data_IF_631731553767
#
_entry.id   IF_631731553767
#
_cell.length_a   1.000
_cell.length_b   1.000
_cell.length_c   1.000
_cell.angle_alpha   90.00
_cell.angle_beta   90.00
_cell.angle_gamma   90.00
#
_symmetry.space_group_name_H-M   'P 1'
#
loop_
_entity.id
_entity.type
_entity.pdbx_description
1 polymer ?
#
# COMPACT_ATOMS: atom_id res chain seq x y z
N UNK A 1 19.41 1.65 6.69
CA UNK A 1 18.47 0.73 5.36
C UNK A 1 19.95 0.22 4.78
N UNK A 2 20.96 -1.05 5.00
CA UNK A 2 22.14 -0.92 4.69
C UNK A 2 22.26 -2.19 3.62
N UNK A 3 22.78 -1.70 2.10
CA UNK A 3 22.45 -2.08 1.32
C UNK A 3 24.43 -2.65 0.77
N UNK A 4 24.61 -3.82 0.94
CA UNK A 4 26.25 -3.83 0.39
C UNK A 4 26.65 -3.93 -0.97
N UNK A 5 27.86 -4.22 -1.72
CA UNK A 5 28.10 -4.39 -3.05
C UNK A 5 27.61 -5.78 -3.04
N UNK A 6 27.62 -6.82 -2.37
CA UNK A 6 26.80 -8.51 -2.59
C UNK A 6 25.72 -7.97 -3.56
N UNK A 7 24.86 -7.18 -2.18
CA UNK A 7 23.46 -6.72 -2.76
C UNK A 7 23.10 -6.47 -4.04
N UNK A 8 23.51 -5.65 -4.24
CA UNK A 8 23.59 -4.94 -5.63
C UNK A 8 24.16 -5.82 -6.47
N UNK A 9 24.94 -6.54 -6.77
CA UNK A 9 25.52 -7.57 -7.64
C UNK A 9 24.26 -8.41 -7.95
N UNK A 10 23.64 -8.83 -6.96
CA UNK A 10 22.71 -9.76 -6.72
C UNK A 10 21.29 -9.08 -7.24
N UNK A 11 21.38 -7.96 -7.32
CA UNK A 11 20.08 -7.16 -7.73
C UNK A 11 19.21 -7.36 -6.39
N UNK A 12 19.20 -7.58 -5.74
CA UNK A 12 18.77 -8.22 -4.13
C UNK A 12 18.60 -6.79 -3.37
N UNK A 13 17.39 -6.66 -3.15
CA UNK A 13 16.24 -5.17 -2.38
C UNK A 13 16.40 -5.77 -0.95
N UNK A 14 17.22 -5.93 -0.10
CA UNK A 14 17.21 -6.57 1.13
C UNK A 14 15.45 -6.22 2.11
N UNK A 15 15.58 -4.99 2.00
CA UNK A 15 14.29 -4.28 2.43
C UNK A 15 12.81 -4.97 2.13
N UNK A 16 12.43 -5.45 0.73
CA UNK A 16 11.97 -6.36 0.29
C UNK A 16 11.82 -7.20 0.42
N UNK A 17 12.50 -7.75 2.04
CA UNK A 17 12.35 -9.22 2.53
C UNK A 17 12.36 -9.09 3.58
N UNK A 18 12.29 -7.75 4.53
CA UNK A 18 12.19 -7.47 6.02
C UNK A 18 10.65 -7.11 5.72
N UNK A 19 10.39 -8.64 6.50
CA UNK A 19 8.72 -8.86 6.80
C UNK A 19 8.83 -7.90 8.34
N UNK A 20 8.07 -6.83 8.41
CA UNK A 20 7.60 -6.25 9.56
C UNK A 20 7.14 -6.86 10.89
N UNK A 21 6.66 -8.15 10.42
CA UNK A 21 6.18 -8.88 11.80
C UNK A 21 6.93 -10.14 11.22
N UNK A 22 7.39 -10.98 12.32
CA UNK A 22 7.83 -12.09 11.99
C UNK A 22 6.83 -13.31 11.94
N UNK A 23 7.27 -14.65 11.23
CA UNK A 23 5.92 -15.16 10.68
C UNK A 23 5.70 -16.16 11.98
N UNK A 24 6.38 -16.18 13.14
CA UNK A 24 6.41 -16.90 14.47
C UNK A 24 5.38 -15.56 15.07
N UNK A 25 4.62 -14.39 14.57
CA UNK A 25 3.64 -13.66 15.44
C UNK A 25 2.51 -14.39 15.60
N UNK A 26 1.31 -14.94 16.26
CA UNK A 26 0.40 -15.26 16.87
C UNK A 26 -0.48 -14.45 15.61
N UNK A 27 -0.28 -12.94 15.33
CA UNK A 27 -0.96 -12.74 14.10
C UNK A 27 -0.63 -11.73 13.02
N UNK A 28 0.86 -12.80 12.62
CA UNK A 28 0.83 -12.73 10.97
C UNK A 28 0.19 -12.88 10.43
N UNK A 29 -0.94 -14.34 9.99
CA UNK A 29 -1.24 -14.42 9.23
C UNK A 29 -2.53 -13.18 8.76
N UNK A 30 -3.27 -12.90 9.91
CA UNK A 30 -4.02 -11.51 9.74
C UNK A 30 -3.51 -10.73 9.42
N UNK A 31 -2.18 -9.99 10.27
CA UNK A 31 -1.85 -8.72 10.38
C UNK A 31 -1.26 -8.02 9.05
N UNK A 32 -0.47 -9.68 8.08
CA UNK A 32 -0.03 -9.58 7.01
C UNK A 32 -1.00 -9.53 5.76
N UNK A 33 -1.86 -9.73 5.90
CA UNK A 33 -2.76 -9.72 4.74
C UNK A 33 -3.51 -8.09 4.75
N UNK A 34 -3.42 -7.58 5.48
CA UNK A 34 -3.94 -6.17 6.09
C UNK A 34 -2.45 -5.10 5.73
N UNK A 35 -1.80 -5.68 5.50
CA UNK A 35 -0.71 -4.82 4.96
C UNK A 35 -0.76 -3.51 3.81
N UNK A 36 -0.88 -2.62 4.20
CA UNK A 36 -0.44 -1.72 3.09
C UNK A 36 0.17 -1.95 1.79
N UNK A 37 0.27 -2.37 0.98
CA UNK A 37 1.09 -3.14 0.22
C UNK A 37 1.24 -1.63 -0.58
N UNK A 38 2.50 -0.88 -0.17
CA UNK A 38 3.03 0.39 -0.81
C UNK A 38 3.58 0.50 -2.51
N UNK A 39 3.42 -0.91 -2.82
CA UNK A 39 3.55 -0.78 -4.17
C UNK A 39 2.00 -0.57 -4.83
N UNK A 40 0.84 -1.22 -4.56
CA UNK A 40 -0.55 -1.14 -4.77
C UNK A 40 -1.11 0.11 -4.34
N UNK A 41 -0.69 0.70 -3.91
CA UNK A 41 -1.09 1.99 -3.62
C UNK A 41 -0.65 3.17 -4.60
N UNK A 42 0.57 3.34 -4.56
CA UNK A 42 1.66 3.81 -5.86
C UNK A 42 1.01 3.62 -7.20
N UNK A 43 0.93 2.50 -7.02
CA UNK A 43 0.12 1.48 -8.90
C UNK A 43 -1.37 2.19 -9.11
N UNK A 44 -1.85 2.52 -7.92
CA UNK A 44 -3.22 2.94 -8.35
C UNK A 44 -3.48 4.42 -8.68
N UNK A 45 -2.67 5.37 -7.49
CA UNK A 45 -2.46 6.27 -7.77
C UNK A 45 -1.67 6.53 -9.19
N UNK A 46 -0.83 5.59 -9.91
CA UNK A 46 0.36 5.92 -10.93
C UNK A 46 -0.73 5.66 -12.41
N UNK A 47 -2.15 4.66 -12.21
CA UNK A 47 -2.80 4.31 -12.76
C UNK A 47 -4.35 5.48 -13.16
N UNK A 48 -3.84 6.81 -11.81
CA UNK A 48 -5.11 8.12 -12.31
C UNK A 48 -4.35 9.04 -12.73
N UNK A 49 -3.22 8.52 -13.16
CA UNK A 49 -2.21 9.90 -13.99
C UNK A 49 -2.38 10.12 -15.51
N UNK A 50 -2.69 10.28 -16.17
CA UNK A 50 -2.98 11.18 -17.24
C UNK A 50 -1.09 10.77 -17.93
N UNK A 51 -1.39 9.74 -19.15
CA UNK A 51 -0.28 9.50 -19.72
C UNK A 51 1.51 9.22 -18.24
N UNK A 52 0.82 8.43 -16.95
CA UNK A 52 1.30 8.21 -16.01
C UNK A 52 2.67 9.78 -16.15
N UNK A 53 2.34 10.53 -15.84
CA UNK A 53 2.44 11.99 -15.41
C UNK A 53 2.24 12.58 -14.18
N UNK A 54 3.20 12.87 -12.97
CA UNK A 54 2.87 13.17 -11.77
C UNK A 54 2.34 14.70 -11.77
N UNK A 55 1.39 14.91 -11.25
CA UNK A 55 0.38 15.86 -11.11
C UNK A 55 1.18 17.07 -10.27
N UNK A 56 2.64 17.06 -9.75
CA UNK A 56 3.07 17.86 -8.85
C UNK A 56 5.29 17.29 -9.03
N UNK A 57 5.51 18.49 -9.42
CA UNK A 57 6.94 18.28 -9.07
C UNK A 57 7.57 18.28 -7.81
N UNK A 58 8.75 17.13 -7.74
CA UNK A 58 9.34 16.99 -6.12
C UNK A 58 8.84 16.71 -4.85
N UNK A 59 9.64 15.83 -4.21
CA UNK A 59 9.22 14.71 -3.61
C UNK A 59 8.03 15.18 -2.61
N UNK A 60 8.05 16.65 -1.89
CA UNK A 60 7.20 16.94 -0.34
C UNK A 60 5.77 16.72 -0.92
N UNK A 61 6.13 17.22 -2.88
CA UNK A 61 4.53 17.63 -3.49
C UNK A 61 3.97 16.27 -4.01
N UNK A 62 4.89 15.55 -3.98
CA UNK A 62 4.27 13.85 -4.99
C UNK A 62 4.02 13.20 -3.34
N UNK A 63 4.62 13.44 -2.31
CA UNK A 63 3.92 13.08 -1.28
C UNK A 63 2.24 13.41 -0.90
N UNK A 64 2.09 14.32 -0.80
CA UNK A 64 1.20 14.90 -1.04
C UNK A 64 -0.20 15.09 -1.73
N UNK A 65 0.08 14.51 -2.58
CA UNK A 65 -0.69 13.93 -3.68
C UNK A 65 -1.22 12.38 -3.31
N UNK A 66 -0.06 11.45 -2.83
CA UNK A 66 -0.28 10.00 -2.11
C UNK A 66 -0.83 10.40 -1.04
N UNK A 67 -0.67 11.09 -0.01
CA UNK A 67 -1.25 11.47 0.99
C UNK A 67 -3.41 11.61 0.86
N UNK A 68 -3.44 12.36 0.02
CA UNK A 68 -4.48 12.77 -0.57
C UNK A 68 -5.82 11.76 -0.98
N UNK A 69 -4.51 11.12 -2.26
CA UNK A 69 -4.97 9.42 -2.52
C UNK A 69 -5.54 9.21 -1.57
N UNK A 70 -4.88 8.59 -0.58
CA UNK A 70 -5.46 7.85 0.69
C UNK A 70 -6.40 8.06 1.46
N UNK A 71 -6.39 9.55 1.62
CA UNK A 71 -7.09 9.67 2.24
C UNK A 71 -8.69 9.56 1.54
N UNK A 72 -9.13 9.80 0.52
CA UNK A 72 -9.89 9.74 -0.32
C UNK A 72 -10.46 8.47 -0.56
N UNK A 73 -9.63 7.49 -0.81
CA UNK A 73 -9.80 5.90 -0.93
C UNK A 73 -10.56 6.06 0.25
N UNK A 74 -9.61 6.22 1.51
CA UNK A 74 -10.46 5.53 2.77
C UNK A 74 -11.74 6.02 3.18
N UNK A 75 -12.04 7.18 2.72
CA UNK A 75 -13.45 8.34 3.09
C UNK A 75 -14.35 7.60 2.06
N UNK A 76 -14.01 7.04 0.72
CA UNK A 76 -14.91 6.68 -0.20
C UNK A 76 -14.92 5.02 0.60
N UNK A 77 -14.34 4.52 0.78
CA UNK A 77 -14.39 3.43 1.56
C UNK A 77 -15.28 2.92 2.64
N UNK A 78 -15.43 4.04 3.20
CA UNK A 78 -16.39 4.15 4.52
C UNK A 78 -17.65 4.32 4.22
N UNK A 79 -17.66 5.22 2.80
CA UNK A 79 -19.14 5.90 2.87
C UNK A 79 -19.89 4.66 1.93
N UNK A 80 -19.12 4.06 1.19
CA UNK A 80 -19.99 2.50 0.48
C UNK A 80 -19.90 0.82 1.61
N UNK A 81 -19.03 1.15 2.57
CA UNK A 81 -19.34 0.36 3.59
C UNK A 81 -20.90 0.88 4.74
N UNK A 82 -20.65 2.18 4.79
CA UNK A 82 -22.10 2.78 5.29
C UNK A 82 -23.34 2.47 4.61
N UNK A 83 -22.95 2.57 3.22
CA UNK A 83 -24.39 2.22 2.24
C UNK A 83 -24.51 0.93 1.92
N UNK A 84 -23.67 -0.06 2.00
CA UNK A 84 -23.77 -1.45 2.06
C UNK A 84 -24.94 -2.14 2.77
N UNK A 85 -25.28 -1.41 3.86
CA UNK A 85 -25.84 -2.25 5.28
C UNK A 85 -25.27 -3.05 5.65
N UNK A 86 -25.53 -4.19 6.76
CA UNK A 86 -24.67 -4.90 7.50
C UNK A 86 -24.89 -5.89 6.55
N UNK A 87 -23.33 -6.69 6.90
CA UNK A 87 -23.26 -7.68 5.66
C UNK A 87 -24.56 -8.87 5.68
N UNK A 88 -24.29 -8.93 4.47
CA UNK A 88 -25.13 -10.60 4.17
C UNK A 88 -25.08 -11.51 5.14
N UNK A 89 -25.52 -11.82 6.03
CA UNK A 89 -25.21 -12.98 6.31
C UNK A 89 -24.51 -14.35 5.34
N UNK A 90 -23.51 -14.51 5.03
CA UNK A 90 -23.17 -15.78 4.08
C UNK A 90 -24.32 -16.82 4.63
N UNK A 91 -24.97 -17.46 3.53
CA UNK A 91 -25.60 -18.24 3.77
C UNK A 91 -24.87 -19.76 3.97
N UNK A 92 -25.24 -20.43 5.10
CA UNK A 92 -24.34 -21.80 5.39
C UNK A 92 -24.22 -22.53 3.94
#
# INVERSE_FOLDING_TARGET
>A
LHGNDEDRARKLNRPENVRPIPPTDPHFNVLFRQRNDAESINRALDDTLHLRRAHSVGHRRQWLNLLGFALMTNSLTLAEHGRAGPPLEQAA
#
